data_IF_063912196585
#
_entry.id   IF_063912196585
#
_cell.length_a   1.000
_cell.length_b   1.000
_cell.length_c   1.000
_cell.angle_alpha   90.00
_cell.angle_beta   90.00
_cell.angle_gamma   90.00
#
_symmetry.space_group_name_H-M   'P 1'
#
loop_
_entity.id
_entity.type
_entity.pdbx_description
1 polymer ?
#
# COMPACT_ATOMS: atom_id res chain seq x y z
N UNK A 1 5.00 16.34 -8.47
CA UNK A 1 5.60 17.24 -9.57
C UNK A 1 5.13 18.74 -9.83
N UNK A 2 5.66 19.68 -10.45
CA UNK A 2 5.50 21.29 -9.80
C UNK A 2 5.16 21.81 -11.39
N UNK A 3 3.96 21.83 -11.86
CA UNK A 3 3.44 22.05 -13.12
C UNK A 3 3.03 23.72 -13.55
N UNK A 4 2.69 24.10 -14.40
CA UNK A 4 2.11 25.56 -14.46
C UNK A 4 0.52 25.96 -13.81
N UNK A 5 -0.21 25.01 -13.47
CA UNK A 5 -1.36 25.34 -13.02
C UNK A 5 -1.58 24.59 -11.70
N UNK A 6 0.33 24.14 -10.47
CA UNK A 6 0.72 23.98 -9.07
C UNK A 6 1.60 22.89 -8.91
N UNK A 7 0.97 22.15 -7.85
CA UNK A 7 1.64 21.05 -7.69
C UNK A 7 0.79 19.43 -7.91
N UNK A 8 1.40 19.06 -9.05
CA UNK A 8 0.21 17.54 -9.09
C UNK A 8 1.12 16.05 -8.44
N UNK A 9 0.37 16.18 -7.59
CA UNK A 9 0.51 14.79 -6.74
C UNK A 9 0.78 13.31 -7.50
N UNK A 10 0.03 13.49 -8.10
CA UNK A 10 -0.70 12.05 -8.78
C UNK A 10 -0.20 12.25 -10.39
N UNK A 11 0.83 12.94 -10.65
CA UNK A 11 1.68 12.88 -12.28
C UNK A 11 2.66 11.44 -12.12
N UNK A 12 2.47 10.43 -13.08
CA UNK A 12 2.77 9.47 -13.18
C UNK A 12 3.45 10.00 -14.63
N UNK A 13 5.03 9.67 -14.14
CA UNK A 13 5.99 9.96 -15.32
C UNK A 13 5.77 8.99 -16.03
N UNK A 14 5.38 8.92 -17.68
CA UNK A 14 5.36 8.00 -18.54
C UNK A 14 6.57 7.17 -18.62
N UNK A 15 7.62 7.47 -18.59
CA UNK A 15 8.64 6.88 -19.01
C UNK A 15 9.46 6.29 -18.14
N UNK A 16 8.64 6.29 -16.38
CA UNK A 16 9.40 5.26 -15.56
C UNK A 16 7.84 4.57 -15.16
N UNK A 17 8.03 3.05 -15.41
CA UNK A 17 7.24 1.89 -15.59
C UNK A 17 7.17 1.63 -14.04
N UNK A 18 7.80 1.97 -13.20
CA UNK A 18 7.67 2.02 -11.71
C UNK A 18 6.85 2.78 -11.38
N UNK A 19 6.16 4.18 -11.88
CA UNK A 19 5.23 5.09 -11.34
C UNK A 19 3.84 4.41 -11.37
N UNK A 20 4.07 3.10 -12.10
CA UNK A 20 2.44 2.54 -12.53
C UNK A 20 2.42 1.35 -10.98
N UNK A 21 3.07 1.15 -10.19
CA UNK A 21 3.21 0.20 -8.57
C UNK A 21 3.14 0.92 -7.62
N UNK A 22 1.58 0.89 -7.73
CA UNK A 22 1.32 1.68 -6.57
C UNK A 22 1.20 1.81 -4.76
N UNK A 23 1.11 0.13 -4.50
CA UNK A 23 1.17 -0.06 -3.30
C UNK A 23 2.20 -1.47 -2.74
N UNK A 24 2.82 -0.21 -1.96
CA UNK A 24 4.31 -1.21 -1.27
C UNK A 24 3.73 -1.59 0.44
N UNK A 25 2.92 -0.44 1.41
CA UNK A 25 2.91 -0.99 2.60
C UNK A 25 3.41 -0.63 3.69
N UNK A 26 5.03 -0.63 3.43
CA UNK A 26 6.28 -0.29 4.19
C UNK A 26 6.42 0.94 4.95
N UNK A 27 5.88 2.30 3.54
CA UNK A 27 5.67 3.43 4.06
C UNK A 27 4.58 3.42 5.51
N UNK A 28 3.37 3.06 4.57
CA UNK A 28 2.08 3.30 5.83
C UNK A 28 2.73 2.48 7.14
N UNK A 29 3.03 1.35 7.29
CA UNK A 29 3.39 0.34 8.44
C UNK A 29 4.36 1.48 9.16
N UNK A 30 5.18 2.42 8.88
CA UNK A 30 6.35 2.80 9.55
C UNK A 30 5.79 4.31 9.86
N UNK A 31 5.45 5.34 9.07
CA UNK A 31 4.71 6.48 8.48
C UNK A 31 3.51 6.39 9.07
N UNK A 32 2.29 5.64 8.82
CA UNK A 32 1.42 5.85 9.64
C UNK A 32 1.34 5.53 11.18
N UNK A 33 2.41 4.27 11.47
CA UNK A 33 2.24 4.16 12.87
C UNK A 33 2.87 5.48 13.60
N UNK A 34 3.92 6.22 12.94
CA UNK A 34 4.13 7.40 14.08
C UNK A 34 2.98 8.68 14.01
N UNK A 35 2.55 8.75 12.85
CA UNK A 35 1.57 9.34 12.70
C UNK A 35 0.38 9.18 14.09
N UNK A 36 0.27 7.75 13.87
CA UNK A 36 -0.90 7.21 15.15
C UNK A 36 -0.35 7.46 16.75
N UNK A 37 0.67 6.98 16.36
CA UNK A 37 1.35 7.17 18.10
C UNK A 37 1.34 9.02 18.50
N UNK A 38 1.81 9.57 17.33
CA UNK A 38 1.51 11.36 18.21
C UNK A 38 0.27 11.41 18.00
N UNK A 39 -0.60 11.16 16.85
CA UNK A 39 -2.02 11.15 17.46
C UNK A 39 -3.28 11.02 18.90
N UNK A 40 -2.49 9.85 18.90
CA UNK A 40 -2.62 9.11 20.45
C UNK A 40 -3.21 9.76 20.96
N UNK A 41 -1.44 10.51 21.54
CA UNK A 41 -0.89 11.68 22.78
C UNK A 41 -2.06 12.76 22.32
N UNK A 42 -2.18 13.30 21.19
CA UNK A 42 -2.77 14.50 21.16
C UNK A 42 -4.28 14.51 21.86
N UNK A 43 -5.16 13.07 21.10
CA UNK A 43 -6.25 12.78 21.29
C UNK A 43 -6.70 11.51 20.75
N UNK A 44 -6.78 10.74 21.96
CA UNK A 44 -6.94 9.28 22.07
C UNK A 44 -8.48 8.90 21.92
N UNK A 45 -9.47 9.99 22.44
CA UNK A 45 -10.71 9.55 22.00
C UNK A 45 -11.14 9.56 20.74
N UNK A 46 -10.26 11.00 19.74
CA UNK A 46 -10.71 11.11 18.00
C UNK A 46 -9.92 10.00 17.16
N UNK A 47 -9.10 9.21 17.73
CA UNK A 47 -8.36 7.82 17.22
C UNK A 47 -9.71 7.04 17.44
N UNK A 48 -10.09 6.77 18.33
CA UNK A 48 -11.20 5.64 18.46
C UNK A 48 -12.62 5.92 17.87
N UNK A 49 -12.86 6.99 17.54
CA UNK A 49 -14.04 7.62 16.32
C UNK A 49 -13.58 6.80 14.89
N UNK A 50 -12.36 7.22 14.37
CA UNK A 50 -12.27 6.63 13.45
C UNK A 50 -12.13 5.09 12.80
N UNK A 51 -12.28 4.26 13.80
CA UNK A 51 -11.85 2.86 13.92
C UNK A 51 -12.96 1.87 13.07
N UNK A 52 -14.85 2.45 13.71
CA UNK A 52 -15.67 1.92 12.77
C UNK A 52 -16.33 3.08 11.92
N UNK A 53 -16.17 4.00 11.38
CA UNK A 53 -16.69 5.26 10.35
C UNK A 53 -15.79 4.53 9.14
N UNK A 54 -17.02 4.50 7.74
CA UNK A 54 -16.61 3.82 6.57
C UNK A 54 -16.01 5.05 5.79
N UNK A 55 -14.60 6.02 6.18
CA UNK A 55 -14.98 7.02 5.32
C UNK A 55 -13.22 7.33 4.60
N UNK A 56 -13.17 5.81 4.44
CA UNK A 56 -11.40 5.48 3.87
C UNK A 56 -11.96 4.89 2.46
N UNK A 57 -10.80 5.37 1.77
CA UNK A 57 -10.95 4.25 0.43
C UNK A 57 -9.70 3.56 -0.19
N UNK A 58 -10.07 2.80 -1.06
CA UNK A 58 -8.98 1.96 -1.61
C UNK A 58 -8.58 2.94 -3.01
N UNK A 59 -7.32 2.72 -3.51
CA UNK A 59 -7.11 2.75 -4.87
C UNK A 59 -7.03 1.53 -5.81
N UNK A 60 -7.78 1.70 -6.78
CA UNK A 60 -7.70 1.06 -7.69
C UNK A 60 -6.83 0.77 -8.37
N UNK A 61 -6.05 -0.46 -8.79
CA UNK A 61 -4.45 -0.84 -9.18
C UNK A 61 -4.84 -1.90 -9.98
N UNK A 62 -3.57 -1.36 -11.16
CA UNK A 62 -3.62 -2.81 -11.93
C UNK A 62 -3.06 -3.39 -12.22
N UNK A 63 -2.78 -3.97 -11.04
CA UNK A 63 -1.90 -5.24 -10.87
C UNK A 63 -2.01 -6.01 -9.95
N UNK A 64 -1.46 -7.22 -9.94
CA UNK A 64 -1.76 -8.36 -8.83
C UNK A 64 -0.39 -9.21 -8.68
N UNK A 65 -0.24 -9.26 -7.86
CA UNK A 65 0.96 -10.36 -6.60
C UNK A 65 0.74 -11.61 -7.34
N UNK A 66 1.89 -12.10 -8.28
CA UNK A 66 1.68 -13.55 -8.85
C UNK A 66 1.40 -14.86 -7.83
N UNK A 67 1.51 -15.98 -8.03
CA UNK A 67 1.17 -16.95 -6.61
C UNK A 67 2.44 -16.98 -6.89
N UNK A 68 2.75 -17.74 -5.34
CA UNK A 68 3.79 -17.80 -4.68
C UNK A 68 4.81 -18.96 -5.63
N UNK A 69 4.51 -20.03 -6.38
CA UNK A 69 5.13 -20.93 -7.52
C UNK A 69 5.70 -20.02 -8.42
N UNK A 70 5.13 -18.91 -8.67
CA UNK A 70 5.37 -18.31 -10.46
C UNK A 70 6.23 -17.63 -9.19
N UNK A 71 6.21 -16.33 -9.00
CA UNK A 71 7.33 -15.53 -7.94
C UNK A 71 8.74 -16.84 -7.68
N UNK A 72 8.43 -18.12 -7.23
CA UNK A 72 9.76 -19.06 -6.64
C UNK A 72 10.29 -19.17 -8.22
N UNK A 73 9.77 -19.68 -9.42
CA UNK A 73 10.41 -19.59 -10.45
C UNK A 73 10.74 -18.62 -11.07
N UNK A 74 10.13 -17.34 -11.06
CA UNK A 74 11.04 -15.91 -11.45
C UNK A 74 10.60 -14.63 -10.48
N UNK A 75 11.87 -14.41 -9.50
CA UNK A 75 11.76 -13.65 -8.49
C UNK A 75 11.89 -12.53 -8.63
N UNK A 76 11.87 -12.05 -9.88
CA UNK A 76 12.30 -10.67 -10.25
C UNK A 76 11.01 -10.18 -11.02
N UNK A 77 10.10 -11.02 -11.33
CA UNK A 77 8.88 -10.76 -12.12
C UNK A 77 7.90 -11.15 -11.60
N UNK A 78 7.30 -10.72 -10.55
CA UNK A 78 6.52 -10.90 -9.17
C UNK A 78 5.34 -10.02 -9.20
N UNK A 79 4.97 -9.37 -10.35
CA UNK A 79 3.33 -8.61 -10.35
C UNK A 79 2.81 -9.59 -11.59
N UNK A 80 1.90 -9.01 -12.10
CA UNK A 80 0.62 -9.47 -13.44
C UNK A 80 0.31 -7.96 -13.58
N UNK A 81 0.70 -7.51 -14.40
CA UNK A 81 -0.20 -5.65 -15.07
C UNK A 81 -0.98 -6.34 -15.94
N UNK A 82 -2.31 -5.77 -15.35
CA UNK A 82 -3.33 -5.52 -16.11
C UNK A 82 -3.40 -4.26 -17.33
N UNK A 83 -3.20 -3.77 -18.05
CA UNK A 83 -2.96 -2.92 -19.01
C UNK A 83 -4.40 -2.46 -19.49
N UNK A 84 -5.45 -3.39 -19.88
CA UNK A 84 -6.78 -2.67 -19.60
C UNK A 84 -7.75 -1.99 -18.68
N UNK A 85 -7.50 -2.61 -17.33
CA UNK A 85 -7.86 -1.77 -16.00
C UNK A 85 -7.23 -0.84 -15.66
N UNK A 86 -5.98 -0.65 -16.12
CA UNK A 86 -5.23 0.81 -16.38
C UNK A 86 -5.46 1.80 -17.25
N UNK A 87 -6.01 1.54 -18.49
CA UNK A 87 -6.66 2.42 -19.44
C UNK A 87 -7.96 2.99 -18.88
N UNK A 88 -8.50 2.02 -18.21
CA UNK A 88 -10.22 2.37 -17.95
C UNK A 88 -9.78 3.17 -16.58
N UNK A 89 -8.90 3.00 -15.87
CA UNK A 89 -8.69 4.09 -14.95
C UNK A 89 -8.39 5.00 -14.98
N UNK A 90 -7.30 5.50 -16.38
CA UNK A 90 -7.19 6.69 -16.75
C UNK A 90 -7.95 7.66 -17.35
N UNK A 91 -8.78 6.81 -17.92
CA UNK A 91 -9.86 7.24 -18.63
C UNK A 91 -11.31 7.77 -17.90
N UNK A 92 -11.15 7.18 -16.13
CA UNK A 92 -12.07 7.50 -15.46
C UNK A 92 -11.52 8.88 -14.62
N UNK A 93 -10.12 8.76 -14.61
CA UNK A 93 -9.54 9.77 -14.24
C UNK A 93 -9.48 11.47 -15.00
N UNK A 94 -9.43 10.99 -16.03
CA UNK A 94 -9.62 11.97 -17.25
C UNK A 94 -10.85 12.95 -16.92
N UNK A 95 -11.84 12.16 -16.66
CA UNK A 95 -13.44 12.17 -17.04
C UNK A 95 -13.91 13.07 -15.83
N UNK A 96 -13.36 12.60 -14.06
CA UNK A 96 -14.15 12.82 -13.13
C UNK A 96 -13.15 13.18 -12.14
N UNK A 97 -11.69 12.92 -12.82
CA UNK A 97 -10.61 13.49 -11.38
C UNK A 97 -10.19 12.56 -10.80
N UNK A 98 -9.55 12.95 -9.67
CA UNK A 98 -8.70 11.74 -9.27
C UNK A 98 -9.81 10.57 -8.22
N UNK A 99 -10.99 11.22 -7.83
CA UNK A 99 -11.83 9.94 -7.50
C UNK A 99 -11.51 9.09 -8.17
N UNK A 100 -11.97 9.05 -9.70
CA UNK A 100 -11.58 8.22 -10.88
C UNK A 100 -10.66 7.31 -10.78
N UNK A 101 -9.64 6.79 -9.88
CA UNK A 101 -8.85 6.21 -8.98
C UNK A 101 -9.23 5.46 -7.99
N UNK A 102 -10.18 5.38 -7.70
CA UNK A 102 -10.97 4.81 -6.46
C UNK A 102 -11.32 3.60 -6.44
N UNK A 103 -11.07 2.49 -5.87
CA UNK A 103 -11.91 1.09 -5.91
C UNK A 103 -13.67 1.76 -6.07
N UNK A 104 -14.20 1.06 -6.62
CA UNK A 104 -15.54 0.94 -6.91
C UNK A 104 -16.59 -0.34 -6.46
N UNK A 105 -17.58 -0.33 -5.84
CA UNK A 105 -18.18 -1.10 -5.43
C UNK A 105 -18.74 -1.86 -6.77
N UNK A 106 -19.95 -3.41 -6.38
CA UNK A 106 -20.63 -3.76 -7.62
C UNK A 106 -21.67 -2.81 -8.05
N UNK A 107 -21.95 -1.70 -7.32
CA UNK A 107 -22.89 -0.62 -7.65
C UNK A 107 -22.29 0.14 -8.64
N UNK A 108 -20.94 0.63 -8.91
CA UNK A 108 -20.24 1.77 -9.20
C UNK A 108 -20.20 2.51 -8.33
N UNK A 109 -20.67 2.53 -6.74
CA UNK A 109 -20.25 3.33 -5.85
C UNK A 109 -18.68 3.06 -5.49
N UNK A 110 -18.17 4.70 -4.75
CA UNK A 110 -16.67 4.59 -4.34
C UNK A 110 -16.85 3.45 -3.12
N UNK A 111 -16.24 2.65 -3.03
CA UNK A 111 -16.10 1.42 -1.95
C UNK A 111 -15.49 2.14 -0.69
N UNK A 112 -16.07 1.99 0.12
CA UNK A 112 -15.68 2.69 1.53
C UNK A 112 -15.24 1.98 2.73
N UNK A 113 -14.43 2.16 3.85
CA UNK A 113 -14.36 1.11 4.98
C UNK A 113 -14.29 1.90 5.87
N UNK A 114 -13.77 0.79 6.97
CA UNK A 114 -13.26 1.53 8.14
C UNK A 114 -12.05 1.49 8.33
N UNK A 115 -11.17 2.48 9.30
CA UNK A 115 -9.73 2.87 9.09
C UNK A 115 -9.27 1.11 10.08
N UNK A 116 -10.34 0.80 10.36
CA UNK A 116 -9.80 -0.95 10.61
C UNK A 116 -9.67 -1.88 9.99
N UNK A 117 -10.25 -1.93 8.98
CA UNK A 117 -10.21 -2.39 7.88
C UNK A 117 -8.67 -2.38 6.99
N UNK A 118 -8.89 -0.66 6.86
CA UNK A 118 -7.60 -0.06 6.02
C UNK A 118 -6.15 -0.68 6.72
N UNK A 119 -6.03 -0.40 8.10
CA UNK A 119 -5.22 -1.06 9.05
C UNK A 119 -4.79 -2.69 8.70
N UNK A 120 -5.96 -3.50 8.69
CA UNK A 120 -5.33 -4.85 8.54
C UNK A 120 -5.15 -5.46 7.24
N UNK A 121 -5.77 -4.77 6.09
CA UNK A 121 -5.42 -4.77 4.52
C UNK A 121 -3.78 -4.70 4.63
N UNK A 122 -3.64 -3.82 4.78
CA UNK A 122 -2.23 -3.39 5.34
C UNK A 122 -1.25 -4.34 6.11
N UNK A 123 -1.66 -4.80 7.23
CA UNK A 123 -0.81 -4.98 8.27
C UNK A 123 -0.40 -6.74 7.67
N UNK A 124 -1.81 -7.53 7.15
CA UNK A 124 -2.15 -8.82 6.83
C UNK A 124 -1.08 -9.24 5.69
N UNK A 125 -1.35 -8.17 4.37
CA UNK A 125 -0.51 -8.15 3.54
C UNK A 125 1.21 -8.37 3.05
N UNK A 126 1.36 -7.46 4.49
CA UNK A 126 2.51 -7.80 5.11
C UNK A 126 3.02 -9.19 5.89
N UNK A 127 2.35 -9.59 6.93
CA UNK A 127 2.22 -10.68 7.75
C UNK A 127 2.40 -11.97 6.81
N UNK A 128 1.58 -11.86 5.67
CA UNK A 128 1.80 -13.37 4.65
C UNK A 128 2.68 -13.32 4.59
N UNK A 129 4.16 -12.62 4.25
CA UNK A 129 5.54 -12.95 3.33
C UNK A 129 6.12 -13.07 5.08
N UNK A 130 5.39 -13.24 6.14
CA UNK A 130 6.38 -13.40 7.17
C UNK A 130 7.30 -15.00 7.20
N UNK A 131 8.74 -14.41 7.32
CA UNK A 131 9.50 -16.44 7.17
C UNK A 131 10.07 -16.64 8.78
N UNK A 132 10.09 -17.26 9.22
CA UNK A 132 10.06 -17.60 10.54
C UNK A 132 11.68 -17.62 10.63
N UNK A 133 12.42 -16.91 11.99
CA UNK A 133 13.50 -16.40 12.08
C UNK A 133 15.10 -16.38 11.02
N UNK A 134 13.81 -15.07 9.94
CA UNK A 134 13.81 -14.74 8.84
C UNK A 134 13.70 -13.03 9.20
N UNK A 135 12.19 -12.85 8.31
CA UNK A 135 11.79 -11.44 8.22
C UNK A 135 10.82 -11.38 7.12
N UNK A 136 10.58 -10.07 6.86
CA UNK A 136 9.43 -10.27 5.98
C UNK A 136 9.86 -9.99 4.57
N UNK A 137 9.50 -11.45 4.15
CA UNK A 137 10.22 -11.63 2.47
C UNK A 137 10.08 -10.65 1.31
N UNK A 138 10.84 -10.12 0.74
CA UNK A 138 10.22 -8.68 -0.01
C UNK A 138 9.97 -9.70 -1.39
N UNK A 139 8.95 -9.22 -1.57
CA UNK A 139 8.13 -10.50 -2.82
C UNK A 139 7.96 -9.42 -3.93
N UNK A 140 7.89 -8.41 -3.70
CA UNK A 140 7.60 -7.34 -4.95
C UNK A 140 8.26 -6.48 -5.61
N UNK A 141 8.59 -6.14 -6.69
CA UNK A 141 9.24 -5.12 -7.51
C UNK A 141 9.96 -3.83 -7.35
N UNK A 142 9.47 -3.51 -6.58
CA UNK A 142 9.62 -2.06 -5.90
C UNK A 142 10.15 -1.84 -4.35
N UNK A 143 10.78 -2.37 -3.91
CA UNK A 143 11.24 -1.73 -2.62
C UNK A 143 11.11 -0.38 -2.05
N UNK A 144 10.89 0.18 -1.35
CA UNK A 144 10.77 1.63 -1.13
C UNK A 144 12.19 2.49 -0.37
N UNK A 145 13.19 1.28 0.26
CA UNK A 145 14.02 2.13 0.83
C UNK A 145 15.30 2.56 0.26
N UNK A 146 15.98 1.65 -0.62
CA UNK A 146 16.89 1.99 -1.51
C UNK A 146 17.22 0.97 -2.49
N UNK A 147 18.26 1.39 -3.15
CA UNK A 147 18.91 0.23 -4.22
C UNK A 147 18.89 -1.02 -3.63
N UNK A 148 19.65 -1.00 -2.85
CA UNK A 148 19.93 -2.13 -2.29
C UNK A 148 18.66 -3.42 -2.13
N UNK A 149 17.23 -2.69 -1.72
CA UNK A 149 16.11 -3.39 -1.78
C UNK A 149 15.78 -3.85 -3.31
N UNK A 150 16.25 -3.05 -4.03
CA UNK A 150 15.64 -3.50 -5.30
C UNK A 150 16.38 -4.42 -6.06
N UNK A 151 17.73 -5.12 -5.35
CA UNK A 151 18.88 -6.00 -5.95
C UNK A 151 18.26 -7.29 -5.07
N UNK A 152 17.50 -7.08 -4.11
CA UNK A 152 16.67 -8.48 -2.37
C UNK A 152 15.92 -8.99 -3.33
N UNK A 153 14.87 -7.80 -3.95
CA UNK A 153 13.02 -8.17 -4.14
C UNK A 153 13.56 -9.75 -4.65
N UNK A 154 12.70 -10.54 -4.07
CA UNK A 154 12.25 -11.88 -4.36
C UNK A 154 13.47 -13.10 -3.76
N UNK A 155 14.48 -12.24 -3.04
CA UNK A 155 15.60 -13.18 -3.00
C UNK A 155 15.94 -12.45 -1.61
N UNK A 156 15.49 -11.53 -0.91
CA UNK A 156 15.47 -11.09 0.48
C UNK A 156 14.55 -11.29 1.16
N UNK A 157 14.83 -10.95 2.40
CA UNK A 157 14.13 -10.43 3.67
C UNK A 157 14.02 -8.58 4.34
N UNK A 158 12.64 -8.23 4.43
CA UNK A 158 13.74 -6.66 5.25
C UNK A 158 13.14 -7.03 6.67
N UNK A 159 14.06 -6.81 7.29
CA UNK A 159 14.20 -6.81 9.35
C UNK A 159 13.42 -5.54 9.19
N UNK A 160 13.73 -4.21 9.36
CA UNK A 160 13.29 -3.37 9.34
C UNK A 160 11.74 -3.15 9.24
N UNK A 161 11.30 -3.73 7.93
CA UNK A 161 9.28 -3.88 8.04
C UNK A 161 8.81 -4.99 8.88
N UNK A 162 9.72 -5.94 9.67
CA UNK A 162 9.25 -6.88 10.62
C UNK A 162 8.99 -6.06 12.04
N UNK A 163 10.30 -5.40 12.28
CA UNK A 163 10.55 -4.68 13.63
C UNK A 163 9.46 -3.65 13.65
N UNK A 164 8.54 -2.95 12.40
CA UNK A 164 7.56 -2.08 12.52
C UNK A 164 6.54 -2.77 12.29
N UNK A 165 5.84 -3.73 12.15
CA UNK A 165 4.86 -4.43 12.38
C UNK A 165 4.84 -5.01 13.53
N UNK A 166 6.04 -5.71 14.35
CA UNK A 166 5.69 -5.57 15.44
C UNK A 166 5.67 -4.71 16.52
N UNK A 167 6.14 -3.64 16.51
CA UNK A 167 5.98 -2.21 16.97
C UNK A 167 4.42 -1.69 16.87
N UNK A 168 3.55 -2.24 15.25
CA UNK A 168 2.17 -1.47 15.05
C UNK A 168 1.50 -2.51 15.83
N UNK A 169 1.42 -3.83 16.01
CA UNK A 169 0.79 -4.96 16.32
C UNK A 169 1.10 -4.42 18.22
N UNK A 170 1.78 -3.85 19.07
CA UNK A 170 1.97 -4.07 20.50
C UNK A 170 1.34 -2.01 20.41
N UNK A 171 1.11 -1.29 19.48
CA UNK A 171 0.47 -0.07 19.68
C UNK A 171 -0.94 -0.68 19.53
N UNK A 172 -1.36 -1.22 18.51
CA UNK A 172 -3.06 -1.85 18.53
C UNK A 172 -3.92 -1.91 19.47
N UNK A 173 -2.87 -3.32 20.26
CA UNK A 173 -3.40 -4.31 21.57
C UNK A 173 -3.12 -3.33 22.49
N UNK A 174 -2.50 -2.28 22.70
CA UNK A 174 -2.82 -1.12 23.49
C UNK A 174 -3.89 -0.19 23.44
N UNK A 175 -4.09 -0.06 22.03
CA UNK A 175 -5.63 0.93 22.21
C UNK A 175 -6.55 0.57 21.42
N UNK A 176 -6.93 -0.50 21.69
CA UNK A 176 -7.63 -1.28 21.72
C UNK A 176 -8.37 -2.19 22.74
#
# INVERSE_FOLDING_TARGET
RVTKGGFDWETIEPDNPWSYIGYWGDHQIIYLLKFLEFFKDYSSAGLQHYFDEEIFVYANVPYKIKSFADILANPKETIEFDEKLDHEIRQHKADIGADGTLLKDKNGAIHRVSFMEKILATLLSKLSNFIPEGGIWMNTQRPEWNDANNALVGNGVSMVTLYYIRRFLVFFRKTL
#
